data_IF_752672648999
#
_entry.id   IF_752672648999
#
_cell.length_a   1.000
_cell.length_b   1.000
_cell.length_c   1.000
_cell.angle_alpha   90.00
_cell.angle_beta   90.00
_cell.angle_gamma   90.00
#
_symmetry.space_group_name_H-M   'P 1'
#
loop_
_entity.id
_entity.type
_entity.pdbx_description
1 polymer ?
#
# COMPACT_ATOMS: atom_id res chain seq x y z
N UNK A 1 -2.92 17.51 4.19
CA UNK A 1 -2.02 16.57 3.20
C UNK A 1 -1.92 14.98 4.07
N UNK A 2 -2.18 13.75 3.61
CA UNK A 2 -2.12 12.32 3.97
C UNK A 2 -0.36 12.21 4.28
N UNK A 3 -0.20 11.48 5.62
CA UNK A 3 1.27 11.46 5.95
C UNK A 3 1.36 10.00 6.37
N UNK A 4 2.00 9.47 6.20
CA UNK A 4 2.52 7.76 6.39
C UNK A 4 3.23 8.44 7.71
N UNK A 5 3.29 7.29 8.69
CA UNK A 5 4.07 7.45 9.66
C UNK A 5 4.51 6.01 10.27
N UNK A 6 6.13 5.58 10.03
CA UNK A 6 6.46 4.59 10.12
C UNK A 6 7.75 4.76 11.09
N UNK A 7 7.75 3.84 12.34
CA UNK A 7 8.18 4.10 13.78
C UNK A 7 9.17 2.84 13.74
N UNK A 8 9.16 1.76 12.80
CA UNK A 8 10.71 0.68 12.49
C UNK A 8 11.95 1.17 12.06
N UNK A 9 12.75 -0.04 11.89
CA UNK A 9 13.91 0.40 11.52
C UNK A 9 14.09 -0.28 10.39
N UNK A 10 13.52 -0.76 9.27
CA UNK A 10 13.83 -1.55 8.10
C UNK A 10 14.28 0.04 6.96
N UNK A 11 15.16 0.13 6.52
CA UNK A 11 15.35 1.39 6.08
C UNK A 11 15.27 1.19 4.53
N UNK A 12 14.70 0.56 3.80
CA UNK A 12 13.44 0.53 2.49
C UNK A 12 12.45 0.83 2.61
N UNK A 13 11.91 0.61 3.56
CA UNK A 13 10.70 0.68 3.99
C UNK A 13 10.35 2.48 4.83
N UNK A 14 11.81 3.13 5.36
CA UNK A 14 11.84 4.29 5.64
C UNK A 14 11.76 5.40 4.61
N UNK A 15 12.87 4.75 3.75
CA UNK A 15 12.97 5.40 2.38
C UNK A 15 11.45 5.29 1.25
N UNK A 16 10.88 4.59 1.29
CA UNK A 16 9.93 4.77 0.30
C UNK A 16 8.29 5.21 1.60
N UNK A 17 8.47 5.35 2.83
CA UNK A 17 7.65 6.11 3.77
C UNK A 17 8.07 7.54 3.45
N UNK A 18 9.48 7.93 2.95
CA UNK A 18 9.75 9.29 3.31
C UNK A 18 9.24 9.89 2.07
N UNK A 19 9.35 9.07 1.28
CA UNK A 19 9.32 9.20 -0.51
C UNK A 19 7.99 9.83 -1.33
N UNK A 20 7.18 8.57 -0.22
CA UNK A 20 5.95 8.69 -0.48
C UNK A 20 5.29 10.17 0.01
N UNK A 21 5.42 10.49 1.30
CA UNK A 21 5.39 11.53 1.97
C UNK A 21 5.94 12.82 1.43
N UNK A 22 6.94 12.77 0.55
CA UNK A 22 7.35 13.94 -0.14
C UNK A 22 6.91 14.03 -1.39
N UNK A 23 5.92 12.98 -2.04
CA UNK A 23 4.93 13.08 -3.30
C UNK A 23 4.04 13.77 -2.71
N UNK A 24 3.18 13.28 -1.35
CA UNK A 24 2.21 14.11 -1.30
C UNK A 24 2.27 15.93 -1.18
N UNK A 25 3.55 16.22 -1.29
CA UNK A 25 3.62 17.45 -1.82
C UNK A 25 4.05 18.09 -2.85
N UNK A 26 4.45 17.21 -3.99
CA UNK A 26 4.97 17.31 -5.42
C UNK A 26 3.83 17.99 -5.95
N UNK A 27 3.64 19.13 -6.46
CA UNK A 27 2.67 19.52 -7.33
C UNK A 27 3.41 18.88 -8.64
N UNK A 28 3.98 18.41 -9.18
CA UNK A 28 4.16 17.60 -10.63
C UNK A 28 3.91 16.34 -10.68
N UNK A 29 4.08 15.71 -9.27
CA UNK A 29 2.59 14.28 -9.10
C UNK A 29 1.34 14.46 -8.77
N UNK A 30 1.10 15.43 -8.63
CA UNK A 30 -0.50 16.40 -8.74
C UNK A 30 -0.94 16.42 -10.04
N UNK A 31 -0.05 17.18 -10.87
CA UNK A 31 -0.42 18.35 -12.37
C UNK A 31 -0.44 16.21 -13.03
N UNK A 32 0.26 15.46 -13.27
CA UNK A 32 0.42 14.23 -13.96
C UNK A 32 -0.86 13.58 -13.67
N UNK A 33 -1.44 13.18 -12.32
CA UNK A 33 -2.82 12.87 -11.84
C UNK A 33 -3.86 13.36 -12.47
N UNK A 34 -3.77 14.74 -12.58
CA UNK A 34 -5.04 15.48 -13.21
C UNK A 34 -5.21 15.75 -14.76
N UNK A 35 -4.13 15.36 -15.30
CA UNK A 35 -3.89 15.33 -17.02
C UNK A 35 -4.25 13.61 -17.50
N UNK A 36 -4.56 12.79 -16.57
CA UNK A 36 -4.95 11.68 -17.08
C UNK A 36 -6.39 11.46 -17.34
N UNK A 37 -6.61 10.81 -18.63
CA UNK A 37 -7.85 10.86 -19.10
C UNK A 37 -9.43 10.29 -18.21
N UNK A 38 -9.12 9.29 -17.97
CA UNK A 38 -10.07 8.61 -16.76
C UNK A 38 -9.29 7.80 -16.17
N UNK A 39 -9.90 7.10 -15.18
CA UNK A 39 -9.82 5.91 -14.21
C UNK A 39 -10.74 5.38 -14.49
N UNK A 40 -10.98 3.85 -14.35
CA UNK A 40 -11.92 2.58 -14.96
C UNK A 40 -12.20 2.40 -13.96
N UNK A 41 -13.41 2.51 -13.39
CA UNK A 41 -14.69 2.52 -12.49
C UNK A 41 -15.00 3.74 -11.56
N UNK A 42 -14.32 5.00 -11.27
CA UNK A 42 -14.36 5.62 -10.87
C UNK A 42 -15.67 6.47 -11.53
N UNK A 43 -16.07 7.14 -10.24
CA UNK A 43 -17.12 7.99 -10.78
C UNK A 43 -16.38 9.91 -10.81
N UNK A 44 -15.27 10.09 -10.70
CA UNK A 44 -14.91 11.26 -10.42
C UNK A 44 -13.80 11.52 -10.92
N UNK A 45 -13.44 12.43 -12.01
CA UNK A 45 -12.65 13.14 -13.10
C UNK A 45 -11.38 13.12 -12.29
N UNK A 46 -10.14 12.68 -13.01
CA UNK A 46 -8.68 12.79 -12.75
C UNK A 46 -8.35 13.76 -12.18
N UNK A 47 -8.86 15.05 -12.62
CA UNK A 47 -8.50 16.27 -11.65
C UNK A 47 -9.48 16.84 -10.82
N UNK A 48 -10.80 16.35 -10.21
CA UNK A 48 -11.27 16.49 -9.40
C UNK A 48 -10.63 15.28 -8.25
N UNK A 49 -10.49 14.22 -8.79
CA UNK A 49 -9.29 13.62 -7.33
C UNK A 49 -8.33 13.64 -6.98
N UNK A 50 -7.42 13.95 -8.00
CA UNK A 50 -6.03 15.29 -7.53
C UNK A 50 -6.30 15.80 -6.79
N UNK A 51 -7.13 17.09 -6.71
CA UNK A 51 -7.62 17.70 -6.05
C UNK A 51 -8.09 17.38 -4.49
N UNK A 52 -9.02 16.08 -4.82
CA UNK A 52 -9.65 15.06 -3.66
C UNK A 52 -8.14 14.67 -2.36
N UNK A 53 -7.66 14.35 -3.19
CA UNK A 53 -5.91 13.56 -2.78
C UNK A 53 -5.37 14.60 -2.02
N UNK A 54 -5.04 16.09 -2.60
CA UNK A 54 -4.53 17.00 -2.41
C UNK A 54 -4.84 17.50 -0.99
N UNK A 55 -5.97 17.74 -0.93
CA UNK A 55 -7.06 18.49 0.72
C UNK A 55 -6.91 17.68 1.40
N UNK A 56 -7.06 16.26 1.22
CA UNK A 56 -7.24 15.07 2.28
C UNK A 56 -6.58 15.58 3.40
N UNK A 57 -7.02 15.38 4.90
CA UNK A 57 -5.84 15.56 5.73
C UNK A 57 -6.04 14.21 6.60
N UNK A 58 -4.85 13.72 6.54
CA UNK A 58 -5.03 11.82 7.18
C UNK A 58 -3.54 11.35 7.67
N UNK A 59 -3.28 10.79 8.98
CA UNK A 59 -2.02 10.20 9.25
C UNK A 59 -2.83 8.81 9.30
N UNK A 60 -1.37 7.82 8.36
CA UNK A 60 -1.57 6.55 8.28
C UNK A 60 -0.81 6.41 9.09
N UNK A 61 -0.87 4.92 9.95
CA UNK A 61 0.33 4.19 10.30
C UNK A 61 0.36 3.15 10.07
N UNK A 62 1.67 2.06 9.54
CA UNK A 62 2.32 0.54 9.09
C UNK A 62 2.09 -0.29 10.27
N UNK A 63 1.10 -1.45 9.81
CA UNK A 63 1.23 -2.10 11.11
C UNK A 63 1.70 -3.71 9.84
N UNK A 64 1.98 -4.65 10.74
CA UNK A 64 2.82 -5.70 9.72
C UNK A 64 1.55 -7.11 10.14
N UNK A 65 1.54 -8.21 9.36
CA UNK A 65 0.92 -8.78 9.29
C UNK A 65 2.01 -10.28 8.92
N UNK A 66 1.64 -11.75 8.97
CA UNK A 66 1.86 -12.54 8.27
C UNK A 66 1.22 -13.77 7.86
N UNK A 67 1.14 -13.61 6.60
CA UNK A 67 -0.13 -14.37 5.95
C UNK A 67 0.02 -16.09 6.34
N UNK A 68 -0.92 -16.63 6.24
CA UNK A 68 -1.11 -17.75 6.96
C UNK A 68 0.02 -19.03 6.08
N UNK A 69 -0.33 -18.60 4.51
CA UNK A 69 0.43 -18.99 3.79
C UNK A 69 1.76 -18.54 2.74
N UNK A 70 3.29 -19.14 4.06
CA UNK A 70 4.35 -17.93 3.73
C UNK A 70 4.88 -18.18 1.88
N UNK A 71 4.34 -18.69 1.07
CA UNK A 71 4.21 -18.30 0.08
C UNK A 71 2.98 -17.60 -0.77
N UNK A 72 2.62 -17.10 0.08
CA UNK A 72 1.37 -15.91 -0.42
C UNK A 72 2.42 -14.13 -0.99
N UNK A 73 2.17 -14.47 -2.50
CA UNK A 73 2.35 -12.90 -2.91
C UNK A 73 1.75 -11.69 -2.73
N UNK A 74 0.67 -11.86 -1.88
CA UNK A 74 0.22 -10.54 -1.06
C UNK A 74 1.05 -9.69 -0.54
N UNK A 75 1.07 -8.55 -1.16
CA UNK A 75 1.85 -7.84 -0.26
C UNK A 75 1.52 -6.63 0.69
N UNK A 76 0.14 -6.81 0.79
CA UNK A 76 -1.26 -5.69 1.48
C UNK A 76 -2.72 -6.50 1.67
N UNK A 77 -3.16 -5.57 2.34
CA UNK A 77 -5.05 -6.35 2.54
C UNK A 77 -5.15 -4.70 2.79
N UNK A 78 -6.56 -4.49 2.29
CA UNK A 78 -7.34 -3.49 2.54
C UNK A 78 -8.52 -4.00 3.90
N UNK A 79 -8.20 -2.87 5.14
CA UNK A 79 -9.13 -2.69 6.16
C UNK A 79 -10.13 -1.68 6.35
N UNK A 80 -11.09 -2.15 5.45
CA UNK A 80 -12.40 -1.22 5.48
C UNK A 80 -12.89 -0.37 7.14
N UNK A 81 -12.49 -1.30 7.94
CA UNK A 81 -12.51 -1.37 9.21
C UNK A 81 -12.02 0.11 9.75
N UNK A 82 -10.38 0.13 9.74
CA UNK A 82 -9.57 0.48 10.12
C UNK A 82 -8.30 0.89 9.05
N UNK A 83 -9.03 1.91 7.98
CA UNK A 83 -8.43 2.84 6.79
C UNK A 83 -7.56 3.33 7.07
N UNK A 84 -7.07 3.68 7.94
CA UNK A 84 -6.07 4.75 8.62
C UNK A 84 -4.77 3.92 8.73
N UNK A 85 -4.78 2.48 8.75
CA UNK A 85 -3.84 1.39 8.98
C UNK A 85 -3.37 0.60 7.53
N UNK A 86 -2.19 1.03 7.22
CA UNK A 86 -1.69 0.24 6.20
C UNK A 86 -0.99 -1.56 6.39
N UNK A 87 -1.78 -2.18 6.45
CA UNK A 87 -1.00 -3.41 6.78
C UNK A 87 -0.32 -4.13 5.60
N UNK A 88 1.02 -4.47 6.15
CA UNK A 88 1.50 -5.04 5.15
C UNK A 88 2.54 -5.90 5.54
N UNK A 89 2.34 -7.05 4.37
CA UNK A 89 2.88 -9.17 4.60
C UNK A 89 4.58 -8.70 5.14
N UNK A 90 4.54 -8.67 6.05
CA UNK A 90 6.10 -9.41 7.05
C UNK A 90 7.07 -10.20 6.19
N UNK A 91 6.41 -11.45 5.40
CA UNK A 91 6.87 -12.08 4.36
C UNK A 91 7.80 -11.77 2.72
N UNK A 92 7.27 -10.43 2.81
CA UNK A 92 7.40 -9.75 1.37
C UNK A 92 7.57 -8.44 1.60
N UNK A 93 8.75 -7.87 2.81
CA UNK A 93 9.33 -6.89 2.78
C UNK A 93 10.51 -6.20 2.08
N UNK A 94 11.07 -7.37 1.74
CA UNK A 94 12.57 -7.80 0.76
C UNK A 94 12.29 -7.06 -0.66
N UNK A 95 11.96 -5.53 -0.94
CA UNK A 95 11.82 -5.52 -2.06
C UNK A 95 12.17 -3.88 -1.95
N UNK A 96 12.71 -3.14 -3.22
CA UNK A 96 13.35 -2.02 -3.38
C UNK A 96 12.28 -0.99 -2.59
N UNK A 97 12.81 0.56 -2.22
CA UNK A 97 12.09 1.59 -1.72
C UNK A 97 10.98 1.80 -3.28
N UNK A 98 11.19 1.57 -4.34
CA UNK A 98 9.79 2.26 -4.96
C UNK A 98 8.82 1.29 -5.16
N UNK A 99 9.34 -0.29 -4.98
CA UNK A 99 8.05 -1.39 -4.88
C UNK A 99 7.00 -1.12 -3.89
N UNK A 100 8.10 -0.81 -2.23
CA UNK A 100 7.57 -0.56 -1.04
C UNK A 100 6.52 0.84 -1.21
N UNK A 101 7.01 1.88 -2.33
CA UNK A 101 6.26 3.10 -2.06
C UNK A 101 5.36 2.80 -3.26
N UNK A 102 4.88 1.81 -4.05
CA UNK A 102 4.04 1.49 -5.45
C UNK A 102 2.70 1.09 -3.90
N UNK A 103 2.89 0.07 -3.09
CA UNK A 103 2.42 -0.98 -2.04
C UNK A 103 1.68 0.56 -1.33
N UNK A 104 2.40 1.11 -0.79
CA UNK A 104 2.16 2.37 0.52
C UNK A 104 1.28 3.25 -0.30
N UNK A 105 1.49 4.01 -1.59
CA UNK A 105 0.72 4.85 -2.41
C UNK A 105 -0.78 4.46 -2.43
N UNK A 106 -0.68 3.17 -3.25
CA UNK A 106 -2.13 2.00 -3.44
C UNK A 106 -2.87 1.77 -2.22
N UNK A 107 -2.57 1.47 -1.28
CA UNK A 107 -2.85 1.38 0.32
C UNK A 107 -3.26 3.07 0.68
N UNK A 108 -2.92 4.25 0.42
CA UNK A 108 -3.14 5.27 0.57
C UNK A 108 -4.48 5.71 -0.16
N UNK A 109 -4.27 5.68 -1.43
CA UNK A 109 -5.54 5.45 -2.31
C UNK A 109 -6.66 5.21 -1.81
N UNK A 110 -6.47 3.85 -1.73
CA UNK A 110 -8.13 3.13 -0.74
C UNK A 110 -8.87 3.40 0.31
N UNK A 111 -7.32 4.50 1.11
CA UNK A 111 -7.82 4.77 2.54
C UNK A 111 -8.86 5.92 1.93
N UNK A 112 -8.19 6.93 1.60
CA UNK A 112 -8.85 8.00 0.86
C UNK A 112 -10.31 7.76 0.40
N UNK A 113 -10.29 6.56 -0.70
CA UNK A 113 -11.81 6.49 -1.00
C UNK A 113 -12.70 5.98 0.06
N UNK A 114 -12.16 5.48 1.26
CA UNK A 114 -12.74 4.77 2.26
C UNK A 114 -13.06 5.65 2.88
N UNK A 115 -12.59 7.15 2.93
CA UNK A 115 -12.77 8.61 3.56
C UNK A 115 -13.99 8.80 2.82
N UNK A 116 -14.34 9.34 1.51
CA UNK A 116 -14.90 9.91 0.80
C UNK A 116 -15.50 9.28 -0.16
N UNK A 117 -16.69 8.32 1.06
CA UNK A 117 -17.56 7.32 0.39
C UNK A 117 -18.64 8.08 -0.89
N UNK A 118 -18.57 9.57 -0.79
CA UNK A 118 -19.80 10.16 -1.96
C UNK A 118 -18.84 9.75 -3.21
N UNK A 119 -17.91 9.48 -3.47
CA UNK A 119 -17.40 9.58 -4.64
C UNK A 119 -16.23 7.91 -4.69
N UNK A 120 -16.33 7.30 -5.53
CA UNK A 120 -16.14 5.64 -5.84
C UNK A 120 -14.79 5.88 -6.99
N UNK A 121 -13.57 5.27 -6.39
CA UNK A 121 -12.56 5.39 -7.24
C UNK A 121 -11.60 3.94 -7.12
N UNK A 122 -12.02 3.16 -6.72
CA UNK A 122 -11.65 1.98 -6.44
C UNK A 122 -11.50 0.58 -7.33
N UNK A 123 -10.85 -0.47 -7.29
CA UNK A 123 -10.92 -1.22 -8.33
C UNK A 123 -12.22 -2.65 -8.07
N UNK A 124 -12.90 -2.81 -7.37
CA UNK A 124 -13.82 -3.34 -7.25
C UNK A 124 -13.07 -4.42 -6.06
N UNK A 125 -13.13 -5.44 -6.88
CA UNK A 125 -12.21 -7.21 -6.41
C UNK A 125 -10.81 -7.08 -6.50
N UNK A 126 -10.64 -8.08 -5.98
CA UNK A 126 -8.72 -8.61 -5.62
C UNK A 126 -8.19 -9.26 -6.90
N UNK A 127 -8.66 -9.31 -8.20
CA UNK A 127 -8.69 -9.89 -9.00
C UNK A 127 -7.43 -8.61 -9.86
N UNK A 128 -5.90 -8.86 -10.11
CA UNK A 128 -5.07 -8.10 -10.57
C UNK A 128 -5.37 -7.27 -12.59
N UNK A 129 -5.78 -9.01 -13.51
CA UNK A 129 -5.98 -8.45 -14.69
C UNK A 129 -6.64 -7.51 -14.81
N UNK A 130 -6.04 -6.23 -15.52
CA UNK A 130 -6.92 -5.55 -16.50
C UNK A 130 -7.26 -4.38 -15.28
N UNK A 131 -6.25 -3.89 -14.20
CA UNK A 131 -6.93 -2.95 -13.17
C UNK A 131 -6.26 -2.14 -13.72
N UNK A 132 -4.96 -2.14 -14.24
CA UNK A 132 -3.88 -1.12 -14.20
C UNK A 132 -4.25 0.31 -14.57
N UNK A 133 -5.29 0.54 -14.91
CA UNK A 133 -6.16 2.06 -15.35
C UNK A 133 -7.01 1.91 -14.29
N UNK A 134 -7.15 1.28 -13.11
CA UNK A 134 -7.98 1.76 -11.88
C UNK A 134 -6.63 2.97 -11.13
N UNK A 135 -7.74 3.90 -10.03
CA UNK A 135 -6.80 5.35 -9.78
C UNK A 135 -6.11 4.32 -8.86
N UNK A 136 -6.08 3.48 -8.09
CA UNK A 136 -5.41 2.82 -6.63
C UNK A 136 -3.84 2.50 -7.61
N UNK A 137 -4.26 1.41 -8.75
CA UNK A 137 -2.90 1.34 -9.19
C UNK A 137 -2.24 2.12 -10.31
N UNK A 138 -3.06 2.79 -11.23
CA UNK A 138 -1.91 3.86 -12.13
C UNK A 138 -1.41 4.57 -11.23
N UNK A 139 -2.08 5.44 -9.79
CA UNK A 139 -1.25 6.82 -8.95
C UNK A 139 -0.24 5.81 -8.37
N UNK A 140 0.04 4.79 -7.69
CA UNK A 140 0.88 3.79 -7.34
C UNK A 140 2.11 3.55 -7.95
N UNK A 141 1.70 3.08 -9.09
CA UNK A 141 2.77 2.84 -10.44
C UNK A 141 3.49 4.10 -10.75
N UNK A 142 2.81 5.25 -10.42
CA UNK A 142 3.20 6.76 -11.07
C UNK A 142 4.42 7.19 -9.80
N UNK A 143 4.00 6.74 -8.36
CA UNK A 143 4.40 7.14 -7.32
C UNK A 143 5.64 6.09 -7.72
N UNK A 144 5.77 4.72 -7.53
CA UNK A 144 6.70 4.06 -8.13
C UNK A 144 7.78 4.28 -9.12
N UNK A 145 7.52 4.83 -10.06
CA UNK A 145 8.06 5.66 -11.24
C UNK A 145 9.29 6.39 -10.71
N UNK A 146 8.75 7.79 -9.92
CA UNK A 146 9.29 8.60 -9.37
C UNK A 146 10.20 8.50 -8.57
N UNK A 147 10.12 6.91 -7.76
CA UNK A 147 11.23 6.46 -6.87
C UNK A 147 12.15 6.20 -7.36
N UNK A 148 12.05 5.11 -8.22
CA UNK A 148 13.56 4.48 -8.76
C UNK A 148 13.55 5.33 -9.93
N UNK A 149 13.29 6.46 -10.32
CA UNK A 149 13.50 7.25 -11.87
C UNK A 149 13.02 6.45 -12.86
N UNK A 150 12.62 7.30 -13.72
CA UNK A 150 12.17 7.25 -14.95
C UNK A 150 12.35 5.91 -15.73
N UNK A 151 12.97 5.16 -15.38
CA UNK A 151 14.18 3.95 -16.03
C UNK A 151 14.05 2.25 -15.91
N UNK A 152 13.03 2.10 -14.53
CA UNK A 152 11.95 0.88 -14.39
C UNK A 152 10.91 0.66 -14.21
N UNK A 153 10.58 -0.79 -15.11
CA UNK A 153 9.33 -1.31 -15.20
C UNK A 153 8.05 -1.67 -14.00
N UNK A 154 6.74 -0.94 -13.78
CA UNK A 154 6.07 -1.47 -12.68
C UNK A 154 6.32 -2.71 -12.33
N UNK A 155 6.40 -2.87 -10.80
CA UNK A 155 5.99 -4.21 -10.76
C UNK A 155 4.34 -4.58 -10.12
N UNK A 156 4.19 -6.03 -10.49
CA UNK A 156 2.73 -6.28 -10.53
C UNK A 156 2.41 -5.98 -8.92
N UNK A 157 1.19 -5.44 -8.45
CA UNK A 157 1.01 -5.56 -6.89
C UNK A 157 -0.08 -6.67 -6.64
N UNK A 158 0.19 -7.63 -5.61
CA UNK A 158 -1.05 -8.72 -5.40
C UNK A 158 -1.56 -8.40 -4.19
N UNK A 159 -2.81 -8.55 -4.05
CA UNK A 159 -3.85 -8.18 -2.47
C UNK A 159 -3.89 -9.62 -2.07
N UNK A 160 -4.02 -9.93 -0.84
CA UNK A 160 -4.46 -11.37 0.05
C UNK A 160 -6.24 -10.56 0.12
N UNK A 161 -6.92 -11.81 0.94
CA UNK A 161 -8.50 -11.47 1.08
C UNK A 161 -7.88 -11.27 2.53
N UNK A 162 -9.38 -10.88 3.42
CA UNK A 162 -8.98 -10.45 4.99
C UNK A 162 -9.31 -12.20 5.44
N UNK A 163 -9.99 -12.75 4.72
CA UNK A 163 -10.34 -14.23 5.00
C UNK A 163 -9.30 -14.84 5.75
N UNK A 164 -8.01 -14.77 4.94
CA UNK A 164 -6.56 -15.97 5.04
C UNK A 164 -5.33 -15.21 5.82
N UNK A 165 -5.71 -14.07 6.95
CA UNK A 165 -5.45 -13.15 7.58
C UNK A 165 -5.02 -13.75 9.18
N UNK A 166 -3.93 -13.68 9.94
CA UNK A 166 -3.65 -13.86 11.41
C UNK A 166 -3.40 -12.25 11.86
N UNK A 167 -3.97 -11.74 11.96
CA UNK A 167 -4.02 -10.63 12.89
C UNK A 167 -3.16 -10.91 14.22
N UNK A 168 -1.83 -10.63 14.44
CA UNK A 168 -1.67 -10.36 15.70
C UNK A 168 -1.37 -9.31 16.19
N UNK A 169 -2.80 -8.99 16.79
CA UNK A 169 -3.30 -7.65 17.93
C UNK A 169 -1.83 -8.06 18.99
N UNK A 170 -1.55 -6.86 19.03
CA UNK A 170 -0.49 -6.67 20.19
C UNK A 170 0.61 -7.54 20.93
N UNK A 171 1.86 -7.20 20.52
CA UNK A 171 2.76 -7.99 21.72
C UNK A 171 2.92 -6.69 22.13
N UNK A 172 2.63 -6.18 23.07
CA UNK A 172 2.95 -5.38 24.24
C UNK A 172 3.49 -6.67 25.11
N UNK A 173 4.97 -6.62 25.63
CA UNK A 173 5.47 -7.41 26.08
C UNK A 173 5.22 -8.40 27.52
N UNK A 174 5.15 -10.15 27.62
CA UNK A 174 5.59 -10.11 28.56
C UNK A 174 6.12 -11.96 28.04
N UNK A 175 7.06 -12.25 28.07
CA UNK A 175 8.09 -13.35 27.65
C UNK A 175 8.58 -14.29 27.24
N UNK A 176 9.62 -14.53 26.19
CA UNK A 176 10.49 -15.19 25.55
C UNK A 176 10.18 -16.66 26.48
N UNK A 177 9.17 -17.40 25.64
CA UNK A 177 9.37 -19.13 26.15
C UNK A 177 9.94 -19.58 24.70
N UNK A 178 10.95 -20.10 24.19
CA UNK A 178 11.50 -21.01 23.36
C UNK A 178 10.68 -22.10 22.93
N UNK A 179 10.25 -21.77 21.90
CA UNK A 179 10.07 -23.15 21.25
C UNK A 179 11.46 -23.82 20.88
N UNK A 180 11.67 -24.83 21.60
CA UNK A 180 12.13 -26.01 20.78
C UNK A 180 11.89 -26.33 19.72
N UNK A 181 12.86 -26.18 18.24
CA UNK A 181 12.94 -26.72 17.30
C UNK A 181 13.43 -28.20 17.33
N UNK A 182 12.11 -29.51 17.21
CA UNK A 182 12.91 -30.45 16.96
C UNK A 182 13.03 -30.79 14.97
N UNK A 183 14.64 -31.05 15.01
CA UNK A 183 14.89 -31.34 13.72
C UNK A 183 14.35 -32.94 13.64
N UNK A 184 13.69 -33.03 12.15
CA UNK A 184 13.49 -34.64 11.72
C UNK A 184 14.41 -34.63 10.87
N UNK A 185 15.70 -35.32 11.17
CA UNK A 185 16.34 -36.35 10.18
C UNK A 185 15.47 -37.16 9.39
N UNK A 186 15.70 -37.39 8.08
CA UNK A 186 15.15 -37.75 7.29
C UNK A 186 16.07 -38.89 6.69
N UNK A 187 16.03 -40.12 6.89
CA UNK A 187 16.54 -41.19 6.63
C UNK A 187 15.42 -42.23 5.53
#
# INVERSE_FOLDING_TARGET
MVRIIYKGSDEALQQAVASVNALFLDTDFYNTISRHRDFDLADISPLNLSLLIRSTRMDMKIEFYYSLYPFSKALSFDDETNPQTIWLNKWNLNRTAGSLANTLMHQCIHAINNRHRQHYFGHGDNEVAGKENTAPYWIASLAQQQVDGESRACEVMYHDDTADLQVFANFVGAGMKTAVVRNYCLH
#
